data_IF_557603733225
#
_entry.id   IF_557603733225
#
_cell.length_a   1.000
_cell.length_b   1.000
_cell.length_c   1.000
_cell.angle_alpha   90.00
_cell.angle_beta   90.00
_cell.angle_gamma   90.00
#
_symmetry.space_group_name_H-M   'P 1'
#
loop_
_entity.id
_entity.type
_entity.pdbx_description
1 polymer ?
#
# COMPACT_ATOMS: atom_id res chain seq x y z
N UNK A 1 -7.93 30.29 3.59
CA UNK A 1 -7.96 29.25 2.00
C UNK A 1 -7.97 27.92 2.66
N UNK A 2 -8.68 26.85 2.35
CA UNK A 2 -8.02 25.39 2.32
C UNK A 2 -7.74 25.21 1.40
N UNK A 3 -6.54 24.61 2.00
CA UNK A 3 -5.43 24.43 1.34
C UNK A 3 -5.86 23.10 -0.16
N UNK A 4 -6.10 23.72 -1.24
CA UNK A 4 -6.13 22.49 -2.22
C UNK A 4 -4.99 21.20 -1.92
N UNK A 5 -5.55 20.21 -1.59
CA UNK A 5 -4.65 18.83 -1.45
C UNK A 5 -4.08 18.71 -2.76
N UNK A 6 -2.93 18.91 -3.27
CA UNK A 6 -2.46 19.26 -4.65
C UNK A 6 -2.23 17.68 -5.17
N UNK A 7 -2.12 17.12 -4.28
CA UNK A 7 -1.96 15.06 -4.08
C UNK A 7 -2.90 14.38 -3.72
N UNK A 8 -4.34 14.76 -3.71
CA UNK A 8 -5.29 14.36 -3.64
C UNK A 8 -5.45 12.83 -4.34
N UNK A 9 -5.52 13.45 -5.83
CA UNK A 9 -5.60 12.14 -6.71
C UNK A 9 -4.75 10.82 -6.55
N UNK A 10 -3.61 11.36 -6.17
CA UNK A 10 -2.45 10.27 -5.67
C UNK A 10 -2.92 9.49 -4.20
N UNK A 11 -3.28 10.28 -3.33
CA UNK A 11 -3.27 9.89 -2.10
C UNK A 11 -4.95 8.82 -2.43
N UNK A 12 -5.82 9.12 -2.96
CA UNK A 12 -7.18 8.68 -3.38
C UNK A 12 -7.00 7.33 -3.89
N UNK A 13 -5.50 7.10 -4.81
CA UNK A 13 -4.72 6.36 -5.74
C UNK A 13 -4.55 5.00 -4.85
N UNK A 14 -3.53 5.22 -3.87
CA UNK A 14 -3.04 4.83 -2.73
C UNK A 14 -3.74 4.42 -1.86
N UNK A 15 -4.78 4.70 -1.51
CA UNK A 15 -5.81 4.02 -0.52
C UNK A 15 -6.28 2.90 -0.90
N UNK A 16 -7.28 4.00 -2.63
CA UNK A 16 -8.15 2.51 -2.79
C UNK A 16 -6.94 1.42 -3.46
N UNK A 17 -5.89 1.31 -3.59
CA UNK A 17 -5.06 0.44 -3.78
C UNK A 17 -4.58 -0.89 -2.61
N UNK A 18 -4.45 0.05 -1.89
CA UNK A 18 -4.24 -0.60 -0.53
C UNK A 18 -5.58 -1.18 0.72
N UNK A 19 -6.57 -0.48 0.28
CA UNK A 19 -7.62 -0.57 1.29
C UNK A 19 -7.78 -1.87 1.97
N UNK A 20 -8.07 -3.12 1.22
CA UNK A 20 -8.14 -3.76 1.69
C UNK A 20 -7.43 -4.43 2.75
N UNK A 21 -6.04 -3.81 3.42
CA UNK A 21 -5.16 -3.89 4.82
C UNK A 21 -4.57 -2.98 5.45
N UNK A 22 -4.87 -2.07 4.57
CA UNK A 22 -4.15 -0.98 5.26
C UNK A 22 -5.79 0.46 5.06
N UNK A 23 -5.37 1.09 6.37
CA UNK A 23 -6.37 2.51 6.55
C UNK A 23 -5.66 3.08 6.35
N UNK A 24 -5.42 4.28 5.23
CA UNK A 24 -5.35 5.75 5.11
C UNK A 24 -5.45 6.78 5.43
N UNK A 25 -4.59 7.57 5.92
CA UNK A 25 -5.49 8.72 7.09
C UNK A 25 -4.49 10.26 6.75
N UNK A 26 -5.21 11.01 6.22
CA UNK A 26 -4.54 12.28 6.25
C UNK A 26 -4.24 13.03 7.28
N UNK A 27 -3.63 14.03 8.09
CA UNK A 27 -3.64 14.86 9.17
C UNK A 27 -3.44 15.71 8.83
N UNK A 28 -3.90 16.89 8.19
CA UNK A 28 -3.37 18.31 7.67
C UNK A 28 -2.38 19.23 8.90
N UNK A 29 -1.40 19.41 8.33
CA UNK A 29 -0.51 20.45 9.75
C UNK A 29 0.61 20.01 10.47
N UNK A 30 0.47 18.74 10.05
CA UNK A 30 1.46 17.40 10.78
C UNK A 30 2.65 17.41 9.77
N UNK A 31 4.03 17.52 10.19
CA UNK A 31 5.04 17.68 9.43
C UNK A 31 5.12 15.84 8.80
N UNK A 32 4.69 15.17 9.04
CA UNK A 32 3.82 13.59 8.60
C UNK A 32 2.96 13.72 8.04
N UNK A 33 1.83 14.40 7.14
CA UNK A 33 0.61 14.15 7.03
C UNK A 33 0.04 12.73 6.58
N UNK A 34 0.40 11.63 5.69
CA UNK A 34 0.17 10.47 5.24
C UNK A 34 0.23 9.30 6.63
N UNK A 35 -0.50 8.53 6.74
CA UNK A 35 -0.60 7.67 7.65
C UNK A 35 -1.70 6.58 6.99
N UNK A 36 -0.87 5.54 7.55
CA UNK A 36 -1.33 4.12 7.16
C UNK A 36 -1.17 3.31 8.42
N UNK A 37 -2.58 2.67 8.60
CA UNK A 37 -2.11 1.67 9.69
C UNK A 37 -2.77 0.16 9.41
N UNK A 38 -2.20 -0.87 9.80
CA UNK A 38 -2.57 -2.34 9.41
C UNK A 38 -3.91 -2.60 9.91
N UNK A 39 -5.14 -3.04 9.41
CA UNK A 39 -6.03 -3.37 9.34
C UNK A 39 -5.84 -4.87 10.56
N UNK A 40 -4.92 -5.95 10.04
CA UNK A 40 -4.86 -6.69 11.24
C UNK A 40 -4.04 -7.27 12.17
N UNK A 41 -2.49 -6.02 11.66
CA UNK A 41 -1.32 -6.12 12.24
C UNK A 41 -1.41 -4.81 13.51
N UNK A 42 -0.44 -4.91 14.48
CA UNK A 42 0.03 -3.52 14.86
C UNK A 42 1.19 -2.84 14.37
N UNK A 43 1.09 -2.67 12.91
CA UNK A 43 2.19 -1.53 12.02
C UNK A 43 1.57 -0.36 11.77
N UNK A 44 2.11 0.47 11.73
CA UNK A 44 1.76 1.95 11.56
C UNK A 44 2.63 2.84 10.81
N UNK A 45 2.88 2.98 9.64
CA UNK A 45 3.55 3.60 8.44
C UNK A 45 3.32 5.44 8.79
N UNK A 46 4.18 6.17 8.33
CA UNK A 46 3.85 7.64 8.41
C UNK A 46 5.02 8.37 7.52
N UNK A 47 4.47 8.96 6.74
CA UNK A 47 5.15 9.94 5.43
C UNK A 47 4.37 11.11 5.35
N UNK A 48 5.78 11.87 4.80
CA UNK A 48 5.84 13.09 4.16
C UNK A 48 5.45 13.57 2.49
N UNK A 49 5.49 12.17 2.66
CA UNK A 49 5.41 11.59 0.91
C UNK A 49 4.26 10.72 0.73
N UNK A 50 3.54 11.00 -0.26
CA UNK A 50 2.27 9.75 -0.44
C UNK A 50 2.92 8.66 -1.23
N UNK A 51 3.59 8.95 -2.47
CA UNK A 51 4.39 8.17 -2.98
C UNK A 51 5.56 6.75 -2.48
N UNK A 52 6.11 7.75 -1.48
CA UNK A 52 6.93 6.78 -0.78
C UNK A 52 5.99 5.95 0.37
N UNK A 53 5.15 6.23 1.08
CA UNK A 53 4.12 5.38 1.44
C UNK A 53 3.21 4.48 1.07
N UNK A 54 2.88 4.97 -0.57
CA UNK A 54 2.66 4.21 -1.12
C UNK A 54 3.49 2.61 -2.09
N UNK A 55 4.81 3.10 -1.39
CA UNK A 55 5.83 1.93 -1.91
C UNK A 55 6.40 1.62 -1.12
N UNK A 56 6.39 1.82 0.42
CA UNK A 56 6.36 0.93 1.55
C UNK A 56 5.57 0.15 2.02
N UNK A 57 4.22 0.43 1.58
CA UNK A 57 2.99 -0.39 1.38
C UNK A 57 2.65 -1.60 0.73
N UNK A 58 3.42 -0.94 -0.53
CA UNK A 58 3.86 -2.30 -1.73
C UNK A 58 4.59 -3.43 -1.02
N UNK A 59 5.33 -3.34 -0.16
CA UNK A 59 6.51 -4.15 0.19
C UNK A 59 5.99 -5.13 1.52
N UNK A 60 4.90 -4.45 1.69
CA UNK A 60 3.80 -5.86 2.65
C UNK A 60 2.73 -6.38 2.48
N UNK A 61 2.72 -6.18 0.77
CA UNK A 61 1.81 -7.35 0.24
C UNK A 61 2.79 -8.38 0.09
N UNK A 62 2.13 -9.68 0.19
CA UNK A 62 2.53 -10.93 0.12
C UNK A 62 3.13 -11.30 -1.50
N UNK A 63 3.86 -12.01 -1.39
CA UNK A 63 4.60 -12.21 -2.87
C UNK A 63 3.44 -12.64 -3.56
N UNK A 64 3.19 -12.18 -5.00
CA UNK A 64 2.22 -12.52 -5.78
C UNK A 64 2.36 -14.10 -5.79
N UNK A 65 1.25 -14.41 -5.81
CA UNK A 65 1.38 -15.77 -5.86
C UNK A 65 1.53 -16.79 -7.16
N UNK A 66 3.66 -17.39 -7.00
CA UNK A 66 4.05 -17.30 -8.46
C UNK A 66 3.43 -19.11 -8.47
N UNK A 67 2.66 -19.31 -9.62
CA UNK A 67 2.07 -20.48 -9.89
C UNK A 67 2.86 -21.45 -10.16
N UNK A 68 3.47 -22.32 -9.43
CA UNK A 68 4.46 -23.14 -9.68
C UNK A 68 4.04 -24.01 -11.15
N UNK A 69 5.24 -23.52 -11.61
CA UNK A 69 5.12 -24.59 -12.77
C UNK A 69 5.31 -26.26 -12.33
N UNK A 70 3.91 -26.76 -12.92
CA UNK A 70 4.24 -28.47 -12.62
C UNK A 70 5.37 -28.72 -13.09
N UNK A 71 6.17 -29.35 -12.45
CA UNK A 71 6.88 -30.31 -13.35
C UNK A 71 6.42 -31.36 -14.59
N UNK A 72 6.36 -31.40 -15.89
CA UNK A 72 5.67 -31.89 -16.59
C UNK A 72 5.89 -33.32 -15.84
N UNK A 73 5.02 -34.05 -15.86
CA UNK A 73 4.19 -35.58 -15.63
C UNK A 73 5.30 -36.50 -16.19
N UNK A 74 6.49 -36.94 -15.86
CA UNK A 74 6.72 -38.28 -16.37
C UNK A 74 6.36 -39.01 -17.09
N UNK A 75 5.79 -39.97 -17.90
CA UNK A 75 5.54 -41.11 -18.04
C UNK A 75 5.26 -40.83 -19.77
N UNK A 76 6.47 -40.98 -20.71
CA UNK A 76 5.64 -42.04 -21.58
C UNK A 76 7.00 -43.34 -22.24
N UNK A 77 7.28 -43.98 -21.41
CA UNK A 77 7.74 -45.59 -22.13
C UNK A 77 9.87 -45.65 -22.08
#
# INVERSE_FOLDING_TARGET
MPGRFADYPVFAAVAARHHARWEVTHHEGEPVPYRARHRTCEITLASDDVEILGFALSAFEPASYVRPYAPRAEEAR
#
